data_IF_616213894957
#
_entry.id   IF_616213894957
#
_cell.length_a   1.000
_cell.length_b   1.000
_cell.length_c   1.000
_cell.angle_alpha   90.00
_cell.angle_beta   90.00
_cell.angle_gamma   90.00
#
_symmetry.space_group_name_H-M   'P 1'
#
loop_
_entity.id
_entity.type
_entity.pdbx_description
1 polymer ?
#
# COMPACT_ATOMS: atom_id res chain seq x y z
N UNK A 1 43.05 -31.38 -0.54
CA UNK A 1 41.34 -31.83 -0.85
C UNK A 1 40.16 -30.33 -0.53
N UNK A 2 40.65 -29.43 -0.60
CA UNK A 2 40.35 -27.64 -0.12
C UNK A 2 39.78 -27.09 -1.01
N UNK A 3 40.00 -27.26 -2.36
CA UNK A 3 39.71 -26.40 -3.71
C UNK A 3 38.13 -26.58 -3.96
N UNK A 4 37.32 -27.16 -4.57
CA UNK A 4 35.81 -27.10 -4.32
C UNK A 4 34.96 -26.30 -3.44
N UNK A 5 35.33 -26.07 -2.48
CA UNK A 5 34.82 -25.15 -1.41
C UNK A 5 34.82 -23.87 -1.24
N UNK A 6 36.27 -23.25 -1.57
CA UNK A 6 36.41 -21.69 -2.12
C UNK A 6 36.25 -21.59 -3.18
N UNK A 7 36.26 -22.16 -4.72
CA UNK A 7 35.70 -21.71 -5.54
C UNK A 7 33.98 -21.78 -5.69
N UNK A 8 33.29 -22.77 -5.25
CA UNK A 8 31.75 -22.56 -4.75
C UNK A 8 31.54 -21.55 -4.12
N UNK A 9 32.21 -21.21 -3.08
CA UNK A 9 31.78 -19.85 -2.58
C UNK A 9 31.92 -17.95 -3.03
N UNK A 10 32.93 -18.56 -3.99
CA UNK A 10 33.71 -17.19 -4.89
C UNK A 10 32.42 -17.42 -5.98
N UNK A 11 31.81 -18.28 -6.55
CA UNK A 11 30.72 -18.34 -7.60
C UNK A 11 29.39 -18.13 -6.69
N UNK A 12 29.14 -18.07 -5.35
CA UNK A 12 28.01 -17.95 -4.71
C UNK A 12 27.94 -16.67 -4.49
N UNK A 13 29.23 -15.91 -4.13
CA UNK A 13 29.54 -14.52 -3.80
C UNK A 13 29.52 -13.51 -4.92
N UNK A 14 29.49 -14.39 -6.36
CA UNK A 14 29.54 -13.49 -7.63
C UNK A 14 28.13 -13.56 -8.01
N UNK A 15 27.68 -14.55 -7.88
CA UNK A 15 26.10 -14.83 -8.30
C UNK A 15 24.66 -13.84 -7.28
N UNK A 16 25.49 -13.70 -6.12
CA UNK A 16 24.59 -13.10 -4.73
C UNK A 16 24.78 -11.47 -5.31
N UNK A 17 26.00 -11.02 -5.75
CA UNK A 17 26.35 -9.81 -6.16
C UNK A 17 25.74 -9.20 -7.60
N UNK A 18 25.63 -10.26 -8.57
CA UNK A 18 24.79 -10.00 -9.96
C UNK A 18 23.74 -9.75 -9.47
N UNK A 19 23.07 -10.78 -8.54
CA UNK A 19 21.68 -10.57 -8.21
C UNK A 19 21.27 -8.98 -7.64
N UNK A 20 22.24 -8.81 -6.56
CA UNK A 20 22.26 -7.47 -6.01
C UNK A 20 22.27 -6.47 -6.91
N UNK A 21 22.52 -6.36 -8.39
CA UNK A 21 22.51 -5.10 -9.11
C UNK A 21 21.11 -5.43 -10.18
N UNK A 22 20.59 -6.48 -10.04
CA UNK A 22 19.73 -6.75 -11.57
C UNK A 22 18.00 -6.17 -10.89
N UNK A 23 17.36 -5.90 -11.37
CA UNK A 23 15.97 -5.02 -11.03
C UNK A 23 15.03 -6.11 -10.47
N UNK A 24 14.55 -5.96 -8.70
CA UNK A 24 13.42 -6.89 -8.76
C UNK A 24 12.06 -6.70 -9.74
N UNK A 25 12.17 -7.42 -10.82
CA UNK A 25 10.64 -6.95 -11.58
C UNK A 25 9.56 -7.59 -11.01
N UNK A 26 9.69 -8.78 -9.68
CA UNK A 26 9.03 -9.30 -9.31
C UNK A 26 7.95 -8.00 -7.94
N UNK A 27 9.18 -7.15 -7.55
CA UNK A 27 8.41 -6.27 -6.76
C UNK A 27 7.96 -5.39 -7.58
N UNK A 28 8.16 -4.88 -8.57
CA UNK A 28 7.60 -3.86 -9.80
C UNK A 28 6.52 -4.75 -10.03
N UNK A 29 6.40 -5.80 -10.41
CA UNK A 29 4.48 -6.51 -10.74
C UNK A 29 3.63 -6.16 -9.39
N UNK A 30 4.50 -7.00 -7.87
CA UNK A 30 3.83 -7.00 -6.77
C UNK A 30 3.04 -5.31 -6.34
N UNK A 31 3.74 -4.19 -6.96
CA UNK A 31 3.19 -2.94 -6.65
C UNK A 31 1.93 -2.62 -7.88
N UNK A 32 2.27 -3.21 -8.74
CA UNK A 32 1.08 -2.60 -10.13
C UNK A 32 -0.40 -3.86 -9.40
N UNK A 33 0.15 -5.25 -9.02
CA UNK A 33 -1.19 -5.72 -8.76
C UNK A 33 -1.76 -5.64 -7.39
N UNK A 34 -1.11 -5.03 -6.35
CA UNK A 34 -1.35 -4.16 -5.04
C UNK A 34 -2.29 -3.04 -4.88
N UNK A 35 -1.75 -2.15 -5.99
CA UNK A 35 -2.47 -1.11 -6.33
C UNK A 35 -3.87 -1.27 -7.40
N UNK A 36 -3.30 -2.68 -8.28
CA UNK A 36 -4.73 -2.72 -9.15
C UNK A 36 -5.90 -3.45 -8.40
N UNK A 37 -5.29 -4.08 -6.69
CA UNK A 37 -6.56 -4.72 -6.36
C UNK A 37 -7.57 -3.29 -5.51
N UNK A 38 -6.90 -2.27 -5.21
CA UNK A 38 -7.19 -1.20 -4.80
C UNK A 38 -8.84 -0.98 -5.60
N UNK A 39 -8.41 -1.03 -6.73
CA UNK A 39 -9.63 -0.29 -7.42
C UNK A 39 -10.61 -1.80 -7.41
N UNK A 40 -11.01 -2.76 -7.32
CA UNK A 40 -11.29 -3.94 -6.97
C UNK A 40 -11.84 -3.97 -5.79
N UNK A 41 -11.15 -3.19 -4.65
CA UNK A 41 -11.70 -3.16 -3.51
C UNK A 41 -12.31 -2.12 -3.54
N UNK A 42 -11.94 -1.19 -3.39
CA UNK A 42 -12.74 0.04 -3.75
C UNK A 42 -14.40 0.58 -4.57
N UNK A 43 -14.36 -0.37 -5.45
CA UNK A 43 -15.87 -0.84 -6.21
C UNK A 43 -16.82 -1.58 -5.63
N UNK A 44 -16.51 -2.85 -4.90
CA UNK A 44 -17.23 -3.51 -4.26
C UNK A 44 -17.64 -2.89 -2.49
N UNK A 45 -16.98 -2.06 -1.83
CA UNK A 45 -17.22 -1.29 -0.72
C UNK A 45 -18.64 -0.94 -0.99
N UNK A 46 -19.28 -0.47 -1.84
CA UNK A 46 -20.80 -0.06 -1.86
C UNK A 46 -21.73 -0.91 -1.32
N UNK A 47 -21.65 -2.13 -1.68
CA UNK A 47 -21.95 -3.51 -1.47
C UNK A 47 -22.14 -4.32 -0.41
N UNK A 48 -20.70 -3.75 0.67
CA UNK A 48 -20.53 -4.46 1.86
C UNK A 48 -21.32 -3.74 3.12
N UNK A 49 -21.69 -4.33 4.41
CA UNK A 49 -22.17 -4.19 5.74
C UNK A 49 -21.05 -3.45 6.26
N UNK A 50 -20.29 -3.05 5.46
CA UNK A 50 -19.34 -2.26 6.60
C UNK A 50 -19.39 -0.83 6.22
N UNK A 51 -19.43 0.15 7.49
CA UNK A 51 -19.46 1.69 6.79
C UNK A 51 -18.66 1.94 5.38
N UNK A 52 -18.99 2.82 4.62
CA UNK A 52 -18.27 3.47 3.98
C UNK A 52 -19.02 4.41 3.14
N UNK A 53 -18.06 5.30 2.34
CA UNK A 53 -18.57 7.09 1.55
C UNK A 53 -20.45 7.16 0.99
N UNK A 54 -20.53 5.45 0.01
CA UNK A 54 -21.78 5.81 -0.53
C UNK A 54 -22.38 3.91 -0.24
N UNK A 55 -23.73 4.00 -0.45
CA UNK A 55 -24.24 2.08 0.20
C UNK A 55 -25.53 1.99 -0.42
N UNK A 56 -25.26 1.09 -1.90
CA UNK A 56 -26.23 0.44 -1.68
C UNK A 56 -26.78 0.04 -1.06
N UNK A 57 -29.01 -0.05 -1.77
CA UNK A 57 -29.78 -0.72 -0.95
C UNK A 57 -29.42 -1.90 -0.45
N UNK A 58 -29.20 -2.24 -1.16
CA UNK A 58 -28.68 -4.17 -1.23
C UNK A 58 -27.56 -4.58 -0.80
N UNK A 59 -27.11 -5.39 0.09
CA UNK A 59 -25.75 -5.75 0.53
C UNK A 59 -25.35 -7.28 0.86
N UNK A 60 -24.19 -7.79 0.57
CA UNK A 60 -24.08 -9.03 0.09
C UNK A 60 -22.38 -9.67 1.24
N UNK A 61 -23.51 -10.68 2.59
CA UNK A 61 -22.01 -11.39 2.52
C UNK A 61 -20.86 -11.97 1.80
N UNK A 62 -20.79 -12.20 0.85
CA UNK A 62 -20.06 -12.34 -0.32
C UNK A 62 -18.99 -10.86 -0.14
N UNK A 63 -19.04 -9.68 -0.34
CA UNK A 63 -18.08 -8.59 -0.37
C UNK A 63 -17.98 -8.48 0.99
N UNK A 64 -18.56 -8.97 2.23
CA UNK A 64 -17.93 -8.37 3.59
C UNK A 64 -16.81 -9.54 3.26
N UNK A 65 -17.06 -10.65 3.14
CA UNK A 65 -15.85 -11.88 3.37
C UNK A 65 -14.54 -11.04 2.62
N UNK A 66 -14.71 -10.84 1.51
CA UNK A 66 -13.87 -10.00 0.41
C UNK A 66 -13.10 -8.99 0.96
N UNK A 67 -14.05 -7.58 1.53
CA UNK A 67 -13.43 -6.51 2.66
C UNK A 67 -12.50 -7.16 3.98
N UNK A 68 -13.17 -8.42 4.62
CA UNK A 68 -12.13 -8.63 5.91
C UNK A 68 -11.39 -9.42 5.26
N UNK A 69 -11.23 -10.86 4.09
CA UNK A 69 -10.07 -10.69 3.92
C UNK A 69 -9.10 -10.08 3.38
N UNK A 70 -9.54 -9.25 2.41
CA UNK A 70 -8.46 -7.61 1.90
C UNK A 70 -7.67 -6.99 3.20
N UNK A 71 -8.85 -6.36 3.72
CA UNK A 71 -8.21 -5.59 4.67
C UNK A 71 -7.27 -6.08 5.88
N UNK A 72 -7.14 -7.35 5.95
CA UNK A 72 -6.44 -8.17 6.88
C UNK A 72 -4.54 -7.56 6.63
N UNK A 73 -4.36 -7.72 5.28
CA UNK A 73 -3.21 -7.93 5.00
C UNK A 73 -2.64 -6.59 3.40
N UNK A 74 -3.73 -6.25 3.12
CA UNK A 74 -3.21 -4.99 2.16
C UNK A 74 -2.18 -4.10 1.63
N UNK A 75 -2.95 -3.35 3.05
CA UNK A 75 -2.08 -2.32 3.54
C UNK A 75 -0.48 -2.60 3.71
N UNK A 76 -0.08 -3.78 4.87
CA UNK A 76 1.18 -4.77 4.88
C UNK A 76 1.58 -4.58 3.75
N UNK A 77 1.10 -5.25 2.78
CA UNK A 77 1.87 -5.33 1.30
C UNK A 77 2.33 -3.95 0.73
N UNK A 78 1.29 -3.42 0.69
CA UNK A 78 2.03 -1.91 0.20
C UNK A 78 3.02 -1.11 1.18
N UNK A 79 3.18 -1.31 2.26
CA UNK A 79 4.15 0.00 2.92
C UNK A 79 5.23 -1.78 2.94
N UNK A 80 5.27 -2.73 2.72
CA UNK A 80 6.39 -3.51 2.56
C UNK A 80 7.23 -3.35 1.34
N UNK A 81 6.38 -3.23 0.34
CA UNK A 81 7.00 -2.85 -1.32
C UNK A 81 7.60 -1.35 -1.16
N UNK A 82 6.77 -0.52 -0.45
CA UNK A 82 7.28 0.68 -0.09
C UNK A 82 8.79 0.74 0.61
N UNK A 83 8.81 -0.23 1.74
CA UNK A 83 10.46 0.25 2.30
C UNK A 83 11.68 -0.45 1.20
N UNK A 84 11.22 -1.44 0.90
CA UNK A 84 11.82 -1.67 -0.36
C UNK A 84 12.64 -0.92 -1.77
N UNK A 85 11.25 -0.20 -1.86
CA UNK A 85 11.59 1.12 -3.04
C UNK A 85 12.68 2.59 -2.08
N UNK A 86 12.02 2.63 -0.98
CA UNK A 86 12.61 3.65 0.12
C UNK A 86 14.14 3.33 0.18
N UNK A 87 14.48 1.87 0.23
CA UNK A 87 16.08 1.26 0.67
C UNK A 87 17.05 1.83 -1.26
N UNK A 88 16.23 1.44 -2.03
CA UNK A 88 16.81 2.10 -3.72
C UNK A 88 17.01 3.73 -3.47
N UNK A 89 15.81 4.63 -2.91
CA UNK A 89 15.75 5.54 -3.23
C UNK A 89 17.01 6.36 -2.22
N UNK A 90 17.07 5.47 -1.04
CA UNK A 90 18.13 6.14 -0.26
C UNK A 90 19.59 5.57 -0.61
N UNK A 91 19.79 4.61 -1.19
CA UNK A 91 20.76 3.90 -1.87
C UNK A 91 21.19 5.11 -2.98
N UNK A 92 20.44 5.53 -3.92
CA UNK A 92 20.85 6.02 -4.99
C UNK A 92 21.14 7.70 -5.13
N UNK A 93 20.25 8.81 -3.91
CA UNK A 93 20.47 10.09 -3.85
C UNK A 93 20.66 10.08 -2.76
N UNK A 94 21.86 11.13 -2.35
CA UNK A 94 22.17 11.66 -0.96
C UNK A 94 21.87 12.75 -0.53
N UNK A 95 21.56 13.64 -1.52
CA UNK A 95 21.53 15.34 -1.01
C UNK A 95 19.78 15.64 -0.92
N UNK A 96 19.41 15.53 -2.20
CA UNK A 96 17.82 15.79 -2.76
C UNK A 96 17.06 14.68 -2.52
N UNK A 97 17.33 13.71 -1.45
CA UNK A 97 16.36 12.93 -1.01
C UNK A 97 15.30 13.25 -0.29
N UNK A 98 15.47 13.96 0.56
CA UNK A 98 14.19 14.75 1.20
C UNK A 98 13.57 15.76 0.43
N UNK A 99 13.69 16.61 -0.18
CA UNK A 99 12.73 17.53 -1.10
C UNK A 99 12.32 16.52 -2.35
N UNK A 100 13.03 15.80 -2.84
CA UNK A 100 12.19 14.39 -4.14
C UNK A 100 11.15 13.95 -3.30
N UNK A 101 11.29 13.51 -1.87
CA UNK A 101 10.15 13.38 -1.20
C UNK A 101 8.82 14.27 -0.51
N UNK A 102 9.37 14.96 -0.66
CA UNK A 102 8.46 16.32 -0.24
C UNK A 102 7.72 16.63 -1.33
N UNK A 103 8.07 16.91 -2.60
CA UNK A 103 7.53 16.83 -3.76
C UNK A 103 6.69 15.77 -4.45
N UNK A 104 7.14 14.47 -4.10
CA UNK A 104 6.95 13.40 -4.25
C UNK A 104 5.47 13.10 -3.56
N UNK A 105 5.24 13.11 -2.04
CA UNK A 105 4.42 12.55 -1.34
C UNK A 105 3.27 13.81 -0.84
N UNK A 106 3.99 15.00 -0.22
CA UNK A 106 3.31 15.97 0.19
C UNK A 106 2.67 16.99 -0.38
N UNK A 107 3.22 17.47 -1.68
CA UNK A 107 2.51 18.35 -2.40
C UNK A 107 1.56 17.67 -3.19
N UNK A 108 1.23 16.08 -3.67
CA UNK A 108 0.21 15.66 -3.98
C UNK A 108 -0.38 15.53 -2.53
N UNK A 109 -0.21 15.35 -1.78
CA UNK A 109 -1.21 14.80 -0.65
C UNK A 109 -2.37 16.08 -0.63
N UNK A 110 -1.46 17.62 -0.04
CA UNK A 110 -1.77 18.95 0.05
C UNK A 110 -2.98 19.02 -0.68
N UNK A 111 -2.27 18.73 -2.56
CA UNK A 111 -3.42 19.24 -3.45
C UNK A 111 -4.19 18.00 -3.74
N UNK A 112 -4.27 16.82 -3.05
CA UNK A 112 -5.40 15.65 -3.08
C UNK A 112 -6.58 16.09 -1.95
N UNK A 113 -6.04 16.79 -0.88
CA UNK A 113 -7.07 17.25 0.11
C UNK A 113 -7.74 18.62 -0.51
N UNK A 114 -7.46 19.51 -1.26
CA UNK A 114 -8.06 20.47 -1.65
C UNK A 114 -9.30 20.24 -3.03
N UNK A 115 -8.13 19.16 -3.71
CA UNK A 115 -9.28 19.46 -5.35
C UNK A 115 -9.65 17.94 -5.40
N UNK A 116 -9.36 17.00 -4.82
CA UNK A 116 -9.60 14.78 -5.24
C UNK A 116 -10.26 14.37 -4.09
N UNK A 117 -10.64 14.99 -2.99
CA UNK A 117 -11.16 14.57 -1.80
C UNK A 117 -12.21 15.28 -1.72
N UNK A 118 -12.73 16.61 -1.82
CA UNK A 118 -14.07 16.94 -1.61
C UNK A 118 -15.20 16.43 -2.40
N UNK A 119 -15.33 16.48 -4.30
CA UNK A 119 -15.94 15.53 -4.18
C UNK A 119 -16.29 14.20 -4.23
N UNK A 120 -15.73 13.45 -3.67
CA UNK A 120 -15.68 12.56 -2.59
C UNK A 120 -16.36 12.23 -1.47
N UNK A 121 -16.15 13.37 -0.83
CA UNK A 121 -17.39 13.52 0.64
C UNK A 121 -18.57 14.89 0.35
N UNK A 122 -18.62 15.23 -0.82
CA UNK A 122 -19.71 15.77 -1.13
C UNK A 122 -20.83 14.72 -1.51
N UNK A 123 -20.66 13.68 -2.16
CA UNK A 123 -21.69 12.52 -2.28
C UNK A 123 -21.53 11.69 -1.44
N UNK A 124 -20.69 12.07 -0.17
CA UNK A 124 -20.42 10.85 0.92
C UNK A 124 -21.74 11.60 1.58
N UNK A 125 -21.95 12.95 2.00
CA UNK A 125 -22.57 13.95 2.83
C UNK A 125 -23.93 13.91 1.98
N UNK A 126 -24.19 13.43 1.17
CA UNK A 126 -25.39 13.15 0.21
C UNK A 126 -25.90 12.13 0.66
N UNK A 127 -25.19 11.17 0.42
CA UNK A 127 -26.05 9.64 0.73
C UNK A 127 -25.87 9.01 2.29
N UNK A 128 -24.79 9.85 3.19
CA UNK A 128 -24.54 9.12 4.57
C UNK A 128 -25.96 10.31 5.82
N UNK A 129 -25.40 11.53 5.05
CA UNK A 129 -25.94 12.63 6.28
C UNK A 129 -26.88 13.44 5.52
N UNK A 130 -27.37 13.01 4.51
CA UNK A 130 -29.12 13.83 3.90
C UNK A 130 -28.33 15.43 3.68
N UNK A 131 -26.83 15.64 3.32
CA UNK A 131 -27.09 16.95 2.80
C UNK A 131 -27.58 17.48 1.67
N UNK A 132 -28.58 18.56 1.75
CA UNK A 132 -29.60 19.40 0.77
C UNK A 132 -28.98 20.14 -0.10
N UNK A 133 -27.57 20.47 -0.41
CA UNK A 133 -27.34 21.15 -0.60
C UNK A 133 -26.67 20.98 -2.01
N UNK A 134 -25.88 22.35 -3.27
CA UNK A 134 -25.27 22.09 -4.27
C UNK A 134 -23.54 21.77 -4.25
N UNK A 135 -22.93 21.63 -4.91
CA UNK A 135 -21.29 21.10 -4.64
C UNK A 135 -20.71 22.34 -4.34
N UNK A 136 -20.82 23.34 -4.42
CA UNK A 136 -20.33 24.94 -4.38
C UNK A 136 -20.68 25.58 -2.72
N UNK A 137 -22.43 24.93 -2.07
CA UNK A 137 -22.47 25.11 -1.15
C UNK A 137 -21.33 24.24 0.05
N UNK A 138 -21.57 22.81 -0.42
CA UNK A 138 -20.57 22.11 0.28
C UNK A 138 -19.37 22.43 0.39
N UNK A 139 -18.72 22.78 -0.84
CA UNK A 139 -17.33 23.24 -0.38
C UNK A 139 -16.90 24.68 0.12
N UNK A 140 -18.12 25.72 0.58
CA UNK A 140 -18.03 26.87 1.53
C UNK A 140 -18.59 25.95 3.00
N UNK A 141 -18.85 25.02 3.22
CA UNK A 141 -18.92 24.49 4.39
C UNK A 141 -18.17 23.37 4.77
N UNK A 142 -16.96 23.16 3.62
CA UNK A 142 -16.41 22.14 3.76
C UNK A 142 -15.22 22.49 5.01
N UNK A 143 -14.49 22.93 4.57
CA UNK A 143 -13.69 23.85 6.13
C UNK A 143 -14.22 23.48 6.92
N UNK A 144 -15.01 23.88 7.13
CA UNK A 144 -16.05 23.92 8.69
C UNK A 144 -16.10 22.67 9.01
N UNK A 145 -16.80 22.00 8.77
CA UNK A 145 -17.12 20.52 9.05
C UNK A 145 -15.77 19.54 8.56
N UNK A 146 -14.82 19.65 7.88
CA UNK A 146 -13.84 19.28 8.13
C UNK A 146 -13.09 18.97 9.52
N UNK A 147 -13.01 20.46 9.98
CA UNK A 147 -12.29 20.89 11.37
C UNK A 147 -13.08 21.10 12.66
N UNK A 148 -14.67 21.12 12.62
CA UNK A 148 -15.13 21.53 13.67
C UNK A 148 -14.99 20.07 14.71
N UNK A 149 -14.71 19.00 14.44
CA UNK A 149 -15.22 17.69 14.99
C UNK A 149 -13.75 17.19 15.06
N UNK A 150 -13.61 16.47 16.91
CA UNK A 150 -12.23 16.46 17.72
C UNK A 150 -11.05 16.78 17.55
N UNK A 151 -11.11 18.34 17.61
CA UNK A 151 -10.15 18.91 18.44
C UNK A 151 -9.63 18.07 19.65
N UNK A 152 -8.17 18.10 19.73
CA UNK A 152 -7.36 17.00 20.24
C UNK A 152 -6.80 15.76 19.71
N UNK A 153 -6.96 14.87 18.54
CA UNK A 153 -7.24 13.99 18.05
C UNK A 153 -5.79 13.91 17.55
N UNK A 154 -4.97 12.66 17.51
CA UNK A 154 -3.33 12.90 17.01
C UNK A 154 -3.75 13.08 15.70
N UNK A 155 -2.07 13.91 14.71
CA UNK A 155 -1.54 14.30 13.67
C UNK A 155 -2.20 13.21 12.76
N UNK A 156 -2.00 11.78 12.82
CA UNK A 156 -2.25 10.90 12.01
C UNK A 156 -3.81 10.62 12.26
N UNK A 157 -4.61 10.92 13.22
CA UNK A 157 -5.95 10.92 12.71
C UNK A 157 -6.62 11.75 11.51
N UNK A 158 -6.01 13.40 11.38
CA UNK A 158 -6.15 14.29 10.78
C UNK A 158 -5.72 13.51 9.32
N UNK A 159 -4.57 12.90 9.39
CA UNK A 159 -4.09 12.49 7.72
C UNK A 159 -4.98 11.77 7.16
N UNK A 160 -5.85 10.78 8.26
CA UNK A 160 -7.28 9.50 7.20
C UNK A 160 -8.35 9.98 7.35
N UNK A 161 -8.61 11.71 7.84
CA UNK A 161 -9.97 12.29 8.30
C UNK A 161 -9.70 13.25 6.64
N UNK A 162 -8.68 13.96 6.90
CA UNK A 162 -8.44 14.81 5.44
C UNK A 162 -8.14 14.21 4.36
N UNK A 163 -7.71 13.03 4.47
CA UNK A 163 -6.81 12.38 3.19
C UNK A 163 -7.48 11.74 2.47
N UNK A 164 -8.52 11.19 3.51
CA UNK A 164 -9.43 9.51 3.05
C UNK A 164 -8.47 8.89 2.94
N UNK A 165 -8.55 8.13 1.37
CA UNK A 165 -7.67 7.00 0.71
C UNK A 165 -6.59 7.22 0.88
N UNK A 166 -5.84 8.95 0.36
CA UNK A 166 -4.84 8.86 0.06
C UNK A 166 -3.72 9.56 1.70
N UNK A 167 -4.24 9.08 2.69
CA UNK A 167 -3.48 9.11 4.02
C UNK A 167 -2.36 8.15 4.31
N UNK A 168 -1.60 7.29 2.64
CA UNK A 168 -0.73 6.27 2.83
C UNK A 168 0.11 7.44 2.71
N UNK A 169 0.08 8.55 1.88
CA UNK A 169 1.15 9.45 1.35
C UNK A 169 2.04 10.44 2.26
N UNK A 170 1.69 11.13 3.55
CA UNK A 170 1.79 11.21 4.75
C UNK A 170 2.28 10.28 5.45
N UNK A 171 1.93 9.20 5.62
CA UNK A 171 2.28 7.72 6.14
C UNK A 171 3.73 7.80 5.79
N UNK A 172 3.82 7.00 4.49
CA UNK A 172 5.01 7.26 3.63
C UNK A 172 5.80 7.91 3.53
N UNK A 173 5.77 9.42 4.17
CA UNK A 173 6.88 10.07 3.97
C UNK A 173 7.15 10.12 5.49
N UNK A 174 6.26 10.28 6.75
CA UNK A 174 7.36 10.18 8.15
C UNK A 174 7.96 9.04 7.95
N UNK A 175 7.56 7.75 7.74
CA UNK A 175 8.02 6.63 7.74
C UNK A 175 9.32 6.76 7.20
N UNK A 176 9.60 7.20 5.85
CA UNK A 176 10.80 7.28 4.63
C UNK A 176 11.41 8.20 5.94
N UNK A 177 11.00 9.29 6.32
CA UNK A 177 12.34 10.46 7.35
C UNK A 177 12.98 9.49 8.41
N UNK A 178 12.00 8.74 9.49
CA UNK A 178 12.41 7.85 10.87
C UNK A 178 13.09 6.45 10.63
N UNK A 179 13.02 6.40 9.09
CA UNK A 179 13.89 5.44 8.73
C UNK A 179 15.47 5.57 8.49
N UNK A 180 15.45 6.80 8.43
CA UNK A 180 17.09 7.20 7.61
C UNK A 180 17.99 6.99 8.97
N UNK A 181 17.56 7.28 10.00
CA UNK A 181 18.71 6.65 10.89
C UNK A 181 18.91 4.85 11.05
N UNK A 182 17.76 4.67 11.20
CA UNK A 182 17.66 2.84 11.18
C UNK A 182 18.88 2.34 9.79
N UNK A 183 18.58 3.31 8.37
CA UNK A 183 19.37 2.93 7.34
C UNK A 183 20.99 2.71 7.41
N UNK A 184 20.90 3.91 8.03
CA UNK A 184 22.65 4.10 8.64
C UNK A 184 23.46 3.29 9.34
N UNK A 185 22.54 3.01 10.68
CA UNK A 185 22.64 2.13 11.48
C UNK A 185 23.05 1.03 10.50
N UNK A 186 21.92 0.33 9.42
CA UNK A 186 22.49 -1.19 8.81
C UNK A 186 23.46 -0.79 7.89
N UNK A 187 24.05 0.39 7.60
CA UNK A 187 24.75 0.19 6.60
C UNK A 187 26.10 0.73 6.93
N UNK A 188 26.09 0.57 8.32
CA UNK A 188 27.45 0.82 9.56
C UNK A 188 27.83 -0.35 9.58
N UNK A 189 29.05 -0.42 8.93
CA UNK A 189 30.22 -2.26 8.60
C UNK A 189 30.72 -2.55 10.33
N UNK A 190 30.24 -1.04 11.61
CA UNK A 190 30.69 -1.56 12.62
C UNK A 190 29.84 -2.44 13.57
N UNK A 191 28.43 -2.50 12.79
CA UNK A 191 27.33 -3.14 13.43
C UNK A 191 27.16 -4.20 12.69
N UNK A 192 27.43 -5.72 13.68
CA UNK A 192 27.77 -7.24 13.08
C UNK A 192 26.34 -7.34 13.69
N UNK A 193 25.26 -7.05 12.50
CA UNK A 193 24.24 -7.95 12.95
C UNK A 193 24.24 -9.48 12.07
N UNK A 194 24.96 -10.05 12.16
CA UNK A 194 25.29 -11.54 11.37
C UNK A 194 24.50 -12.56 12.36
N UNK A 195 24.75 -12.45 13.78
CA UNK A 195 23.71 -13.53 14.28
C UNK A 195 22.58 -13.35 13.95
N UNK A 196 21.67 -12.02 13.90
CA UNK A 196 20.50 -11.59 13.94
C UNK A 196 19.98 -12.05 12.68
N UNK A 197 21.07 -11.81 11.69
CA UNK A 197 20.45 -12.31 10.03
C UNK A 197 20.65 -13.94 10.41
N UNK A 198 21.71 -14.50 10.55
CA UNK A 198 21.59 -15.96 10.56
C UNK A 198 20.18 -16.16 11.45
N UNK A 199 19.84 -15.63 12.34
CA UNK A 199 18.61 -16.22 13.04
C UNK A 199 17.37 -16.07 12.67
N UNK A 200 17.46 -14.73 11.60
CA UNK A 200 15.87 -14.92 11.25
C UNK A 200 15.73 -15.69 10.12
N UNK A 201 17.01 -15.70 8.97
CA UNK A 201 17.12 -16.45 7.74
C UNK A 201 17.08 -17.93 7.71
N UNK A 202 17.09 -18.35 9.17
CA UNK A 202 16.91 -19.93 9.89
C UNK A 202 15.18 -20.17 9.20
N UNK A 203 15.20 -21.46 8.83
CA UNK A 203 13.65 -21.97 8.64
C UNK A 203 12.78 -21.08 9.44
N UNK A 204 12.68 -21.37 10.64
CA UNK A 204 11.72 -20.96 11.54
C UNK A 204 11.85 -19.58 11.87
N UNK A 205 13.08 -18.98 12.06
CA UNK A 205 13.36 -17.66 12.36
C UNK A 205 12.91 -16.88 11.68
N UNK A 206 12.05 -17.01 10.73
CA UNK A 206 11.19 -15.86 9.82
C UNK A 206 9.95 -15.40 10.64
N UNK A 207 9.58 -16.40 11.19
CA UNK A 207 8.34 -15.99 12.44
C UNK A 207 8.80 -15.49 13.49
N UNK A 208 10.00 -15.12 13.74
CA UNK A 208 10.74 -14.07 14.95
C UNK A 208 10.06 -12.66 14.79
N UNK A 209 9.85 -12.53 13.02
CA UNK A 209 9.30 -10.60 12.60
C UNK A 209 8.09 -10.86 12.98
N UNK A 210 6.90 -11.79 13.48
CA UNK A 210 5.51 -11.77 14.09
C UNK A 210 5.89 -10.92 15.56
N UNK A 211 7.10 -11.32 16.45
CA UNK A 211 6.78 -10.95 18.05
C UNK A 211 6.67 -9.51 17.65
N UNK A 212 7.40 -8.61 17.00
CA UNK A 212 7.53 -7.17 17.48
C UNK A 212 5.74 -6.46 16.48
N UNK A 213 5.43 -7.62 16.08
CA UNK A 213 3.78 -7.04 15.29
C UNK A 213 2.94 -7.25 16.44
N UNK A 214 3.17 -8.53 17.28
CA UNK A 214 2.35 -8.61 17.78
C UNK A 214 2.25 -7.92 19.06
N UNK A 215 3.44 -7.35 19.81
CA UNK A 215 3.68 -6.28 21.01
C UNK A 215 3.03 -5.05 20.36
N UNK A 216 3.31 -4.80 18.99
CA UNK A 216 3.13 -3.38 18.77
C UNK A 216 1.14 -3.15 19.01
N UNK A 217 0.72 -4.16 18.18
CA UNK A 217 -0.78 -4.48 18.19
C UNK A 217 -1.46 -4.69 19.15
N UNK A 218 -1.04 -6.01 20.30
CA UNK A 218 -1.66 -6.39 21.48
C UNK A 218 -1.23 -4.62 22.52
N UNK A 219 -0.67 -3.74 22.22
CA UNK A 219 0.32 -2.83 23.58
C UNK A 219 -0.50 -1.59 22.94
N UNK A 220 -0.70 -1.14 21.42
CA UNK A 220 -1.07 0.20 21.25
C UNK A 220 -2.71 0.37 20.99
N UNK A 221 -3.36 -0.92 20.28
CA UNK A 221 -4.26 -0.86 19.63
C UNK A 221 -5.61 -0.61 21.01
N UNK A 222 -5.48 -1.38 22.03
CA UNK A 222 -6.19 -0.50 23.03
C UNK A 222 -6.24 0.39 23.54
N UNK A 223 -5.39 1.32 23.42
CA UNK A 223 -5.05 2.98 23.23
C UNK A 223 -5.33 3.85 22.41
N UNK A 224 -5.35 3.16 20.92
CA UNK A 224 -5.31 4.09 19.69
C UNK A 224 -6.17 2.81 18.99
N UNK A 225 -7.31 3.15 19.07
CA UNK A 225 -8.21 1.82 18.25
C UNK A 225 -8.87 2.32 17.23
N UNK A 226 -8.43 3.30 16.85
CA UNK A 226 -8.47 4.13 15.42
C UNK A 226 -8.01 3.58 14.05
N UNK A 227 -8.77 3.52 13.45
CA UNK A 227 -8.34 2.75 11.75
C UNK A 227 -7.71 4.45 11.61
N UNK A 228 -6.35 4.00 11.16
CA UNK A 228 -5.18 4.80 10.45
C UNK A 228 -4.23 5.75 12.48
N UNK A 229 -4.91 5.39 12.87
CA UNK A 229 -3.95 5.82 14.54
C UNK A 229 -2.42 5.17 14.83
N UNK A 230 -1.97 5.64 16.14
CA UNK A 230 -0.56 5.25 15.94
C UNK A 230 -0.32 3.98 15.98
N UNK A 231 -1.52 3.39 16.59
CA UNK A 231 -1.59 1.73 16.59
C UNK A 231 -0.78 0.79 15.32
N UNK A 232 -1.59 1.09 13.91
CA UNK A 232 -1.27 1.27 12.55
C UNK A 232 -0.08 1.54 12.17
N UNK A 233 -0.10 2.93 12.96
CA UNK A 233 1.67 3.37 12.14
C UNK A 233 2.33 2.53 12.34
N UNK A 234 2.82 2.19 13.58
CA UNK A 234 3.70 1.29 14.05
C UNK A 234 4.36 0.51 13.78
N UNK A 235 2.77 -0.58 13.30
CA UNK A 235 2.48 -2.07 12.77
C UNK A 235 3.10 -1.65 11.26
N UNK A 236 2.51 -0.74 10.47
CA UNK A 236 3.22 -0.41 9.31
C UNK A 236 4.75 -0.08 8.99
N UNK A 237 5.33 0.67 9.87
CA UNK A 237 6.34 1.24 10.31
C UNK A 237 7.31 -0.02 10.10
N UNK A 238 6.94 -0.96 11.20
CA UNK A 238 8.20 -2.52 11.32
C UNK A 238 7.96 -3.21 10.12
N UNK A 239 6.82 -3.72 9.54
CA UNK A 239 6.64 -3.77 8.05
C UNK A 239 7.31 -3.05 6.77
N UNK A 240 7.54 -1.38 7.14
CA UNK A 240 7.83 -0.97 6.41
C UNK A 240 9.70 -1.35 6.12
N UNK A 241 10.00 -1.63 7.78
CA UNK A 241 11.20 -1.75 7.77
C UNK A 241 12.02 -3.34 7.49
N UNK A 242 11.30 -3.98 7.74
CA UNK A 242 11.25 -5.61 6.85
C UNK A 242 11.55 -5.30 5.75
N UNK A 243 11.08 -4.68 4.50
CA UNK A 243 11.07 -4.05 3.55
C UNK A 243 12.97 -3.92 3.17
N UNK A 244 13.83 -3.19 4.01
CA UNK A 244 14.75 -3.45 4.08
C UNK A 244 15.40 -4.49 4.49
N UNK A 245 15.30 -5.31 5.58
CA UNK A 245 15.83 -6.53 5.68
C UNK A 245 15.81 -7.69 4.29
N UNK A 246 14.78 -7.78 3.64
CA UNK A 246 14.54 -8.04 2.09
C UNK A 246 15.59 -8.02 1.14
N UNK A 247 16.02 -6.54 1.22
CA UNK A 247 16.79 -6.45 0.31
C UNK A 247 18.29 -6.95 0.69
N UNK A 248 18.86 -6.52 2.09
CA UNK A 248 20.05 -6.56 2.46
C UNK A 248 20.10 -8.05 2.14
N UNK A 249 19.52 -9.27 2.82
CA UNK A 249 19.74 -10.85 2.78
C UNK A 249 19.12 -10.89 1.40
N UNK A 250 19.05 -11.53 0.44
CA UNK A 250 18.53 -11.91 -1.10
C UNK A 250 18.03 -13.42 -0.36
N UNK A 251 19.07 -14.51 0.45
CA UNK A 251 19.00 -15.91 1.48
C UNK A 251 17.31 -15.30 2.37
N UNK A 252 16.70 -14.18 3.01
CA UNK A 252 15.54 -14.40 2.60
C UNK A 252 14.23 -14.34 2.22
N UNK A 253 14.48 -13.86 1.20
CA UNK A 253 13.25 -14.28 -0.28
C UNK A 253 13.84 -15.61 -0.71
N UNK A 254 14.74 -16.04 -0.79
CA UNK A 254 14.78 -17.75 -1.19
C UNK A 254 14.13 -18.44 -0.26
N UNK A 255 13.93 -18.27 0.80
CA UNK A 255 13.55 -19.00 2.52
C UNK A 255 12.15 -18.73 2.22
N UNK A 256 11.36 -17.33 2.16
CA UNK A 256 9.96 -17.31 1.64
C UNK A 256 9.39 -17.97 0.52
N UNK A 257 10.40 -18.16 -0.56
CA UNK A 257 9.79 -18.85 -1.68
C UNK A 257 9.48 -20.41 -1.52
N UNK A 258 10.55 -21.09 -0.86
CA UNK A 258 11.00 -22.50 -0.35
C UNK A 258 9.33 -22.50 0.68
N UNK A 259 9.10 -21.91 1.52
CA UNK A 259 8.09 -21.68 2.21
C UNK A 259 6.58 -21.48 2.21
N UNK A 260 6.74 -20.44 0.70
CA UNK A 260 5.22 -20.00 0.52
C UNK A 260 3.73 -20.62 0.84
N UNK A 261 3.85 -22.10 0.52
CA UNK A 261 2.57 -22.98 0.76
C UNK A 261 1.77 -22.73 2.26
N UNK A 262 3.78 -23.05 3.21
CA UNK A 262 3.42 -23.01 4.57
C UNK A 262 2.76 -21.66 5.09
N UNK A 263 3.21 -20.75 4.41
CA UNK A 263 2.41 -19.52 5.08
C UNK A 263 1.36 -18.96 4.12
N UNK A 264 0.82 -19.86 3.08
CA UNK A 264 -0.74 -20.11 2.94
C UNK A 264 -1.42 -20.54 3.44
N UNK A 265 -0.82 -21.72 4.01
CA UNK A 265 -2.01 -22.77 4.92
C UNK A 265 -2.38 -22.07 6.08
N UNK A 266 -1.17 -21.40 6.90
CA UNK A 266 -0.92 -20.70 8.78
C UNK A 266 -1.67 -19.29 7.86
N UNK A 267 -1.52 -18.32 6.99
CA UNK A 267 -2.87 -17.26 7.05
C UNK A 267 -4.33 -17.83 6.69
N UNK A 268 -4.49 -18.84 5.73
CA UNK A 268 -5.85 -19.29 5.44
C UNK A 268 -6.31 -20.11 6.89
N UNK A 269 -6.00 -21.10 8.02
CA UNK A 269 -6.06 -21.58 9.71
C UNK A 269 -6.80 -20.21 10.10
N UNK A 270 -5.57 -18.83 10.17
CA UNK A 270 -5.82 -18.00 11.17
C UNK A 270 -6.99 -17.22 10.61
N UNK A 271 -7.27 -16.98 9.24
CA UNK A 271 -8.62 -16.16 9.28
C UNK A 271 -9.79 -17.12 9.33
N UNK A 272 -9.77 -18.72 9.41
CA UNK A 272 -10.76 -19.54 9.61
C UNK A 272 -10.91 -18.96 11.31
N UNK A 273 -9.65 -19.26 11.85
CA UNK A 273 -9.89 -18.95 13.41
C UNK A 273 -10.12 -17.64 13.86
N UNK A 274 -10.03 -16.67 13.52
CA UNK A 274 -10.42 -15.45 13.60
C UNK A 274 -11.75 -15.16 13.29
N UNK A 275 -12.35 -15.72 12.21
CA UNK A 275 -13.90 -15.51 11.60
C UNK A 275 -14.83 -16.28 13.04
N UNK A 276 -13.84 -17.78 13.18
CA UNK A 276 -14.97 -18.26 13.75
C UNK A 276 -14.57 -17.28 15.67
N UNK A 277 -13.54 -17.34 15.91
CA UNK A 277 -13.72 -16.74 17.32
C UNK A 277 -14.58 -15.09 17.84
N UNK A 278 -14.90 -14.70 16.27
CA UNK A 278 -15.11 -13.41 16.32
C UNK A 278 -16.65 -13.59 16.20
N UNK A 279 -17.19 -14.47 15.42
CA UNK A 279 -18.84 -15.45 15.54
C UNK A 279 -19.45 -15.73 16.56
N UNK A 280 -18.65 -16.38 17.39
CA UNK A 280 -18.80 -17.10 18.51
C UNK A 280 -19.54 -16.59 19.70
N UNK A 281 -19.64 -15.17 19.92
CA UNK A 281 -20.56 -14.15 20.75
C UNK A 281 -20.20 -12.85 20.39
N UNK A 282 -21.01 -12.31 20.51
CA UNK A 282 -21.16 -10.54 20.38
C UNK A 282 -19.70 -9.98 20.97
N UNK A 283 -19.61 -10.73 22.32
CA UNK A 283 -18.62 -9.78 23.56
C UNK A 283 -17.40 -9.94 22.62
N UNK A 284 -17.02 -11.16 21.65
CA UNK A 284 -15.64 -11.30 20.59
C UNK A 284 -15.96 -10.34 19.72
N UNK A 285 -16.74 -10.19 19.12
CA UNK A 285 -17.20 -9.39 18.24
C UNK A 285 -16.90 -7.79 18.66
N UNK A 286 -17.51 -7.24 19.59
CA UNK A 286 -17.24 -5.85 20.41
C UNK A 286 -15.58 -5.78 20.79
N UNK A 287 -14.98 -7.05 20.99
CA UNK A 287 -13.61 -7.01 21.51
C UNK A 287 -12.54 -6.42 20.07
N UNK A 288 -13.21 -6.69 19.02
CA UNK A 288 -12.46 -7.26 17.79
C UNK A 288 -12.64 -5.36 17.55
N UNK A 289 -13.76 -4.88 17.39
CA UNK A 289 -13.80 -3.72 17.30
C UNK A 289 -13.45 -3.12 17.99
N UNK A 290 -13.66 -3.00 19.46
CA UNK A 290 -13.22 -1.97 20.51
C UNK A 290 -12.59 -2.48 21.08
N UNK A 291 -10.91 -2.80 21.01
CA UNK A 291 -10.10 -3.53 21.58
C UNK A 291 -10.16 -3.33 22.90
N UNK A 292 -9.42 -4.01 24.00
CA UNK A 292 -9.24 -3.71 25.31
C UNK A 292 -8.55 -5.12 26.00
N UNK A 293 -7.87 -4.84 26.83
CA UNK A 293 -6.68 -5.80 27.28
C UNK A 293 -7.02 -7.15 27.70
N UNK A 294 -5.97 -7.70 27.22
CA UNK A 294 -6.84 -9.56 28.11
C UNK A 294 -6.32 -10.49 27.15
N UNK A 295 -6.51 -11.59 27.52
CA UNK A 295 -6.33 -13.11 26.73
C UNK A 295 -7.20 -13.09 25.55
N UNK A 296 -8.29 -12.84 25.44
CA UNK A 296 -8.88 -12.72 24.36
C UNK A 296 -8.42 -11.80 23.00
N UNK A 297 -8.19 -10.57 23.76
CA UNK A 297 -7.65 -9.74 23.20
C UNK A 297 -6.35 -10.07 22.12
N UNK A 298 -5.44 -10.67 23.19
CA UNK A 298 -3.76 -11.40 22.77
C UNK A 298 -4.20 -12.62 22.08
N UNK A 299 -5.00 -13.51 21.55
CA UNK A 299 -5.73 -14.43 20.69
C UNK A 299 -6.07 -13.27 19.64
N UNK A 300 -7.09 -12.45 19.54
CA UNK A 300 -7.29 -11.81 18.61
C UNK A 300 -6.07 -11.36 17.28
N UNK A 301 -5.54 -10.47 18.20
CA UNK A 301 -4.06 -9.90 17.82
C UNK A 301 -2.78 -10.77 17.20
N UNK A 302 -2.79 -11.93 18.17
CA UNK A 302 -2.24 -13.56 17.25
C UNK A 302 -2.44 -13.26 15.97
N UNK A 303 -3.96 -13.97 15.79
CA UNK A 303 -4.50 -14.20 14.45
C UNK A 303 -4.20 -12.97 13.50
N UNK A 304 -4.58 -12.46 13.86
CA UNK A 304 -4.43 -10.93 12.79
C UNK A 304 -3.49 -10.46 12.32
N UNK A 305 -2.22 -10.64 13.18
CA UNK A 305 -1.01 -10.80 12.57
C UNK A 305 -0.03 -11.52 11.99
N UNK A 306 -0.74 -13.13 12.18
CA UNK A 306 -0.53 -13.96 11.46
C UNK A 306 -1.25 -14.27 10.22
N UNK A 307 -2.45 -13.94 10.10
CA UNK A 307 -3.34 -13.24 8.67
C UNK A 307 -2.24 -12.24 7.99
N UNK A 308 -2.12 -11.03 8.48
CA UNK A 308 -1.08 -10.21 7.68
C UNK A 308 0.15 -10.62 7.26
N UNK A 309 0.65 -10.86 8.31
CA UNK A 309 2.77 -11.48 7.71
C UNK A 309 2.39 -12.74 7.08
N UNK A 310 1.76 -13.65 7.28
CA UNK A 310 1.37 -15.04 6.70
C UNK A 310 0.98 -14.80 4.86
N UNK A 311 0.30 -13.76 4.92
CA UNK A 311 -0.60 -13.19 3.66
C UNK A 311 0.83 -12.56 2.65
N UNK A 312 1.47 -11.42 3.60
CA UNK A 312 2.37 -10.85 2.69
C UNK A 312 3.79 -11.55 2.44
N UNK A 313 3.93 -12.79 3.41
CA UNK A 313 4.98 -13.75 2.65
C UNK A 313 4.22 -14.14 1.34
N UNK A 314 3.15 -15.42 1.53
CA UNK A 314 2.68 -15.66 0.20
C UNK A 314 2.94 -14.64 -1.15
N UNK A 315 2.50 -14.00 -0.63
CA UNK A 315 1.92 -13.01 -1.95
C UNK A 315 3.76 -12.63 -2.73
N UNK A 316 4.43 -12.17 -1.75
CA UNK A 316 5.88 -12.21 -1.69
C UNK A 316 6.76 -12.81 -2.50
N UNK A 317 6.44 -14.66 -1.65
CA UNK A 317 7.04 -15.75 -2.64
C UNK A 317 6.73 -16.11 -3.83
N UNK A 318 5.22 -16.06 -3.84
CA UNK A 318 4.50 -16.43 -5.37
C UNK A 318 5.67 -14.86 -6.36
N UNK A 319 5.33 -14.13 -6.16
CA UNK A 319 5.72 -13.22 -6.79
C UNK A 319 7.34 -13.45 -7.17
N UNK A 320 8.18 -13.52 -5.78
CA UNK A 320 9.57 -13.97 -6.47
C UNK A 320 9.46 -15.22 -7.52
N UNK A 321 8.73 -15.95 -7.50
CA UNK A 321 8.79 -17.26 -8.05
C UNK A 321 8.46 -17.56 -9.19
N UNK A 322 7.05 -16.28 -9.53
CA UNK A 322 6.39 -15.97 -10.63
C UNK A 322 6.42 -15.24 -11.72
N UNK A 323 6.70 -13.99 -11.05
CA UNK A 323 6.80 -12.91 -11.53
C UNK A 323 7.55 -11.85 -11.75
N UNK A 324 9.06 -13.14 -11.40
CA UNK A 324 10.61 -12.00 -11.65
C UNK A 324 10.66 -11.49 -13.54
N UNK A 325 10.34 -11.63 -13.92
CA UNK A 325 10.28 -11.01 -15.47
C UNK A 325 10.23 -9.99 -15.43
N UNK A 326 10.91 -9.05 -16.73
CA UNK A 326 10.72 -8.00 -17.77
C UNK A 326 9.16 -7.36 -18.09
N UNK A 327 8.67 -6.76 -18.57
CA UNK A 327 7.74 -7.20 -19.75
C UNK A 327 7.43 -5.27 -19.99
N UNK A 328 7.10 -5.02 -21.21
CA UNK A 328 7.42 -3.70 -22.10
C UNK A 328 6.16 -2.88 -20.66
N UNK A 329 5.30 -3.25 -19.80
CA UNK A 329 4.55 -1.68 -19.56
C UNK A 329 4.69 -1.89 -18.67
N UNK A 330 5.45 -2.50 -17.17
CA UNK A 330 5.96 -2.75 -15.94
C UNK A 330 5.85 -1.33 -15.92
N UNK A 331 7.31 -0.93 -16.47
CA UNK A 331 7.64 1.02 -16.17
C UNK A 331 7.06 1.68 -16.58
N UNK A 332 6.27 1.85 -17.42
CA UNK A 332 5.23 2.81 -17.46
C UNK A 332 3.58 3.18 -16.59
N UNK A 333 3.55 1.41 -16.25
CA UNK A 333 2.63 1.41 -15.03
C UNK A 333 2.93 1.46 -13.54
N UNK A 334 3.93 1.58 -13.60
CA UNK A 334 4.72 1.81 -12.15
C UNK A 334 4.70 3.22 -12.02
N UNK A 335 5.39 4.22 -12.99
CA UNK A 335 4.96 5.58 -13.28
C UNK A 335 3.66 6.24 -12.65
N UNK A 336 3.04 5.26 -13.45
CA UNK A 336 1.00 5.51 -13.33
C UNK A 336 0.39 5.45 -12.23
N UNK A 337 0.82 4.63 -11.28
CA UNK A 337 0.26 3.98 -9.97
C UNK A 337 -0.05 5.44 -8.88
N UNK A 338 1.57 6.54 -8.75
CA UNK A 338 0.77 7.34 -7.74
C UNK A 338 0.02 8.56 -8.51
N UNK A 339 -0.57 8.79 -9.24
CA UNK A 339 -1.38 9.09 -9.67
C UNK A 339 -2.64 9.21 -10.13
N UNK A 340 -2.78 7.69 -10.92
CA UNK A 340 -3.92 6.73 -10.60
C UNK A 340 -4.39 6.42 -8.99
N UNK A 341 -3.92 6.12 -8.22
CA UNK A 341 -3.75 5.85 -6.68
C UNK A 341 -4.98 7.16 -6.12
N UNK A 342 -4.11 8.29 -6.49
CA UNK A 342 -4.78 9.53 -5.93
C UNK A 342 -6.50 9.55 -6.43
N UNK A 343 -6.75 9.30 -7.68
CA UNK A 343 -7.87 9.25 -8.50
C UNK A 343 -8.98 8.49 -8.00
N UNK A 344 -8.87 7.49 -7.83
CA UNK A 344 -9.16 5.83 -8.04
C UNK A 344 -10.58 6.16 -7.09
N UNK A 345 -10.63 6.14 -6.12
CA UNK A 345 -11.10 6.07 -5.09
C UNK A 345 -12.41 7.47 -5.21
N UNK A 346 -12.06 8.67 -5.46
CA UNK A 346 -12.90 9.69 -6.34
C UNK A 346 -13.69 9.69 -6.90
N UNK A 347 -12.94 8.99 -8.27
CA UNK A 347 -13.99 8.38 -9.50
C UNK A 347 -15.03 7.03 -9.15
N UNK A 348 -14.38 6.06 -8.13
CA UNK A 348 -15.32 4.99 -7.72
C UNK A 348 -16.40 5.39 -6.98
N UNK A 349 -16.41 6.41 -6.27
CA UNK A 349 -17.49 7.34 -5.28
C UNK A 349 -18.52 8.05 -6.03
N UNK A 350 -17.85 8.83 -7.56
CA UNK A 350 -18.51 9.32 -7.95
C UNK A 350 -19.67 8.82 -9.08
N UNK A 351 -18.91 7.61 -9.61
CA UNK A 351 -19.79 6.97 -10.46
C UNK A 351 -20.51 5.70 -9.73
N UNK A 352 -19.76 5.52 -8.65
CA UNK A 352 -20.97 4.97 -7.11
C UNK A 352 -22.25 5.40 -7.18
N UNK A 353 -21.92 6.48 -6.67
CA UNK A 353 -22.82 7.11 -6.52
C UNK A 353 -24.10 7.43 -7.18
N UNK A 354 -24.36 7.13 -8.77
CA UNK A 354 -25.02 7.58 -9.83
C UNK A 354 -25.43 5.79 -10.14
N UNK A 355 -24.53 4.86 -10.04
CA UNK A 355 -24.90 3.08 -10.42
C UNK A 355 -25.32 3.08 -9.14
N UNK A 356 -24.96 3.32 -8.26
CA UNK A 356 -25.82 2.40 -7.32
C UNK A 356 -27.26 2.57 -7.25
N UNK A 357 -27.90 3.44 -7.67
CA UNK A 357 -29.36 3.87 -8.35
C UNK A 357 -29.81 2.90 -9.20
N UNK A 358 -29.18 2.50 -10.33
CA UNK A 358 -29.89 1.61 -11.32
C UNK A 358 -30.47 0.70 -10.47
N UNK A 359 -31.74 0.15 -11.46
CA UNK A 359 -32.46 -0.94 -11.27
C UNK A 359 -31.20 -2.47 -11.37
N UNK A 360 -30.61 -2.97 -11.16
CA UNK A 360 -29.81 -4.08 -11.59
C UNK A 360 -29.61 -4.85 -10.79
N UNK A 361 -28.91 -5.93 -10.68
CA UNK A 361 -28.11 -7.19 -10.07
C UNK A 361 -27.03 -5.93 -9.04
N UNK A 362 -26.21 -6.35 -7.71
CA UNK A 362 -25.47 -6.33 -7.15
C UNK A 362 -24.23 -6.12 -8.05
N UNK A 363 -24.21 -7.24 -8.42
CA UNK A 363 -22.94 -7.96 -9.59
C UNK A 363 -22.31 -6.91 -10.54
N UNK A 364 -23.61 -6.70 -11.52
CA UNK A 364 -23.83 -5.70 -12.89
C UNK A 364 -23.34 -4.33 -11.90
N UNK A 365 -23.52 -3.77 -11.38
CA UNK A 365 -23.22 -2.41 -10.58
C UNK A 365 -21.72 -2.89 -10.07
N UNK A 366 -21.30 -3.12 -9.40
CA UNK A 366 -19.87 -3.24 -8.94
C UNK A 366 -19.40 -3.99 -10.32
N UNK A 367 -19.42 -4.20 -11.65
CA UNK A 367 -18.72 -4.12 -12.72
C UNK A 367 -18.86 -3.38 -13.42
N UNK A 368 -19.88 -2.55 -13.62
CA UNK A 368 -20.14 -1.57 -14.51
C UNK A 368 -19.14 0.27 -13.60
N UNK A 369 -19.41 -0.14 -12.07
CA UNK A 369 -18.44 0.88 -11.29
C UNK A 369 -16.90 0.71 -11.81
N UNK A 370 -16.60 -0.45 -11.66
CA UNK A 370 -15.09 -1.12 -11.82
C UNK A 370 -14.91 -0.98 -13.16
N UNK A 371 -15.51 -0.93 -14.25
CA UNK A 371 -15.29 -0.65 -15.44
C UNK A 371 -15.94 0.26 -15.74
N UNK A 372 -15.63 1.24 -15.21
CA UNK A 372 -16.05 2.89 -15.40
C UNK A 372 -15.10 3.20 -15.11
N UNK A 373 -14.62 3.24 -13.46
CA UNK A 373 -13.24 4.01 -12.93
C UNK A 373 -12.40 3.72 -13.31
N UNK A 374 -11.82 2.33 -13.43
CA UNK A 374 -9.92 1.95 -13.71
C UNK A 374 -10.11 3.05 -15.56
N UNK A 375 -10.55 2.40 -16.63
CA UNK A 375 -10.38 3.36 -17.88
C UNK A 375 -10.48 4.76 -17.73
N UNK A 376 -11.57 5.53 -16.64
CA UNK A 376 -11.29 7.01 -17.04
C UNK A 376 -10.30 7.30 -15.58
N UNK A 377 -9.84 6.67 -14.56
CA UNK A 377 -8.10 6.87 -14.23
C UNK A 377 -7.24 6.73 -14.93
N UNK A 378 -7.26 5.59 -16.01
CA UNK A 378 -6.16 5.74 -16.92
C UNK A 378 -5.91 7.09 -17.96
N UNK A 379 -7.32 7.21 -18.38
CA UNK A 379 -7.57 8.30 -19.44
C UNK A 379 -6.75 9.55 -18.83
N UNK A 380 -7.21 9.93 -17.65
CA UNK A 380 -7.26 10.89 -16.76
C UNK A 380 -6.01 11.59 -16.47
N UNK A 381 -5.65 10.61 -16.39
CA UNK A 381 -3.43 10.51 -16.06
C UNK A 381 -2.50 10.80 -17.54
N UNK A 382 -3.36 9.79 -18.62
CA UNK A 382 -3.11 10.24 -19.71
C UNK A 382 -3.16 11.94 -19.92
N UNK A 383 -3.93 12.66 -19.98
CA UNK A 383 -4.16 14.13 -19.89
C UNK A 383 -3.22 14.53 -18.96
N UNK A 384 -3.41 14.33 -17.66
CA UNK A 384 -2.44 14.99 -16.47
C UNK A 384 -0.88 15.17 -16.97
N UNK A 385 -0.50 14.03 -17.20
CA UNK A 385 1.00 14.23 -18.20
C UNK A 385 1.69 14.68 -18.91
N UNK A 386 0.83 15.55 -19.87
CA UNK A 386 0.71 16.68 -20.75
C UNK A 386 1.05 17.70 -20.36
N UNK A 387 0.54 17.81 -19.19
CA UNK A 387 0.84 19.35 -17.93
C UNK A 387 1.64 19.30 -17.39
N UNK A 388 2.90 20.16 -17.43
CA UNK A 388 3.99 19.90 -16.40
C UNK A 388 3.30 20.31 -15.03
N UNK A 389 2.58 21.39 -15.04
CA UNK A 389 1.97 21.66 -13.60
C UNK A 389 1.65 20.31 -12.79
N UNK A 390 0.80 20.02 -13.74
CA UNK A 390 -0.16 19.00 -13.20
C UNK A 390 0.66 17.86 -12.99
N UNK A 391 1.51 17.22 -13.29
CA UNK A 391 2.67 16.37 -13.62
C UNK A 391 3.66 16.44 -12.09
N UNK A 392 3.85 17.91 -11.61
CA UNK A 392 4.46 18.25 -10.47
C UNK A 392 2.86 17.79 -9.49
N UNK A 393 2.26 18.29 -9.42
CA UNK A 393 1.28 18.52 -8.23
C UNK A 393 0.35 16.88 -8.34
N UNK A 394 0.66 16.13 -9.09
CA UNK A 394 0.67 14.47 -8.78
C UNK A 394 1.93 13.51 -8.52
N UNK A 395 3.02 14.80 -8.07
CA UNK A 395 4.12 13.94 -7.97
C UNK A 395 4.65 13.12 -8.66
N UNK A 396 4.58 13.32 -10.20
CA UNK A 396 5.24 12.89 -11.16
C UNK A 396 6.82 13.69 -11.57
N UNK A 397 8.00 12.54 -12.19
CA UNK A 397 8.86 13.57 -12.35
C UNK A 397 8.36 14.87 -13.71
N UNK A 398 9.61 15.54 -13.11
CA UNK A 398 9.22 16.70 -14.57
C UNK A 398 9.94 16.29 -15.09
N UNK A 399 10.01 16.41 -16.60
CA UNK A 399 10.91 16.50 -17.66
C UNK A 399 11.78 17.23 -17.59
N UNK A 400 13.17 17.60 -17.33
CA UNK A 400 14.08 17.81 -17.51
C UNK A 400 14.63 18.60 -19.30
N UNK A 401 14.25 19.71 -19.89
CA UNK A 401 14.39 20.59 -21.08
C UNK A 401 15.70 19.58 -21.92
N UNK A 402 16.83 19.40 -21.42
CA UNK A 402 17.66 17.63 -21.77
C UNK A 402 16.94 16.77 -21.97
N UNK A 403 16.62 16.22 -21.56
CA UNK A 403 15.68 15.01 -21.85
C UNK A 403 14.53 15.18 -22.95
N UNK A 404 13.74 15.91 -23.07
CA UNK A 404 12.88 16.50 -24.00
C UNK A 404 13.48 16.58 -25.22
N UNK A 405 14.92 17.14 -25.09
CA UNK A 405 15.47 17.90 -26.54
C UNK A 405 15.83 16.18 -26.72
N UNK A 406 16.92 15.19 -26.20
CA UNK A 406 16.88 14.27 -26.42
C UNK A 406 16.21 13.22 -26.78
N UNK A 407 14.81 13.57 -26.60
CA UNK A 407 13.79 12.51 -27.01
C UNK A 407 13.47 12.78 -28.46
N UNK A 408 13.00 14.01 -28.36
CA UNK A 408 13.12 15.07 -29.82
C UNK A 408 13.99 14.24 -31.01
N UNK A 409 15.03 15.11 -30.33
CA UNK A 409 16.39 14.41 -31.41
C UNK A 409 16.23 12.68 -31.83
N UNK A 410 16.51 11.86 -31.00
CA UNK A 410 15.86 10.62 -31.09
C UNK A 410 14.89 9.87 -31.98
N UNK A 411 13.57 10.89 -32.00
CA UNK A 411 12.54 10.58 -32.39
C UNK A 411 12.52 11.23 -33.85
N UNK A 412 13.47 12.54 -34.20
CA UNK A 412 13.83 12.90 -35.37
C UNK A 412 14.57 12.19 -36.30
N UNK A 413 15.69 10.97 -35.53
CA UNK A 413 16.49 10.00 -36.33
C UNK A 413 15.64 9.23 -36.93
N UNK A 414 14.74 8.51 -36.15
CA UNK A 414 14.16 7.84 -36.37
C UNK A 414 13.32 7.67 -37.60
N UNK A 415 12.41 9.03 -37.37
CA UNK A 415 11.44 9.61 -38.48
C UNK A 415 12.62 9.65 -39.92
N UNK A 416 13.99 10.08 -39.70
CA UNK A 416 14.74 9.85 -41.03
C UNK A 416 15.14 8.81 -41.57
N UNK A 417 15.15 7.94 -40.62
CA UNK A 417 15.50 6.45 -41.08
C UNK A 417 14.49 5.77 -41.65
N UNK A 418 13.35 5.73 -41.24
CA UNK A 418 12.15 5.39 -41.91
C UNK A 418 11.61 6.10 -43.42
N UNK A 419 12.19 6.74 -43.41
CA UNK A 419 12.16 7.60 -45.04
C UNK A 419 13.28 7.74 -46.17
N UNK A 420 14.23 7.03 -45.77
CA UNK A 420 15.19 6.31 -46.63
C UNK A 420 14.54 4.74 -46.97
#
# INVERSE_FOLDING_TARGET
>A
MLLPFVVLSKNLKLKIMKAQNSRLYYIDWLRILAFGLLFLFHSWRPFDHYSWNIKNSDQSMVFDLLTFFTHGWRMDLIFLISGVGTWFALKSRKSSFFFDRIKRLIIPFIFGIIFIIPPQKFYEAISLHGFQGDYFQFLKAWPVYAFSQNFGASILFWFGHLGAHIYYLPYLFAMTVLVVPVYKIIQNRNFNFEKLENLIVSPWGVFLLILPLITIRFGLKPIFPGYTDWADFFSYMCIFIYGFIFIKNPRFVEIIKQRMWLFLNIGIISNVLLLYFIKLNDTNMQLYMKPEYGFNYLYLSILSVLISFCWVMFFVGLAAKKLNFNYKFIQPANTAILPIYILHQTLIVVFGYYIIQFNTSIIAKYLIIAGSAIPSSVILYMLLKRFSLLRFLFGLKTETKKNADMLNEQKNTLLSAVRH
#
